data_IF_849648827305
#
_entry.id   IF_849648827305
#
_cell.length_a   1.000
_cell.length_b   1.000
_cell.length_c   1.000
_cell.angle_alpha   90.00
_cell.angle_beta   90.00
_cell.angle_gamma   90.00
#
_symmetry.space_group_name_H-M   'P 1'
#
loop_
_entity.id
_entity.type
_entity.pdbx_description
1 polymer ?
#
# COMPACT_ATOMS: atom_id res chain seq x y z
N UNK A 1 -15.74 -1.26 3.45
CA UNK A 1 -15.47 0.13 3.54
C UNK A 1 -13.50 -0.20 3.28
N UNK A 2 -12.84 0.20 2.48
CA UNK A 2 -11.87 0.23 1.79
C UNK A 2 -10.24 0.36 3.07
N UNK A 3 -10.40 -0.78 3.89
CA UNK A 3 -9.62 -0.75 5.16
C UNK A 3 -8.38 -0.41 4.47
N UNK A 4 -7.54 -1.21 3.37
CA UNK A 4 -6.10 -1.01 2.79
C UNK A 4 -6.19 0.88 2.76
N UNK A 5 -7.08 1.35 2.08
CA UNK A 5 -6.85 3.06 1.48
C UNK A 5 -5.94 3.84 3.27
N UNK A 6 -7.57 3.53 3.98
CA UNK A 6 -7.08 4.06 5.63
C UNK A 6 -5.83 3.63 6.04
N UNK A 7 -5.57 2.15 6.19
CA UNK A 7 -3.88 1.96 6.62
C UNK A 7 -3.03 2.97 5.84
N UNK A 8 -2.74 2.80 4.36
CA UNK A 8 -1.89 3.68 3.65
C UNK A 8 -1.84 5.46 4.06
N UNK A 9 -3.45 5.87 4.31
CA UNK A 9 -3.48 7.19 4.77
C UNK A 9 -2.83 7.41 6.39
N UNK A 10 -2.77 6.42 7.19
CA UNK A 10 -2.53 6.91 8.18
C UNK A 10 -0.82 6.83 8.20
N UNK A 11 -0.14 5.68 7.91
CA UNK A 11 0.63 5.22 7.42
C UNK A 11 1.73 6.28 7.00
N UNK A 12 1.33 6.95 5.93
CA UNK A 12 1.99 8.38 4.94
C UNK A 12 1.76 9.36 5.91
N UNK A 13 0.51 9.66 6.51
CA UNK A 13 0.53 10.80 7.32
C UNK A 13 1.75 10.77 8.38
N UNK A 14 1.64 10.21 9.25
CA UNK A 14 2.49 9.80 10.33
C UNK A 14 4.00 9.54 9.62
N UNK A 15 4.57 8.70 8.72
CA UNK A 15 5.78 9.02 8.20
C UNK A 15 6.25 10.30 7.47
N UNK A 16 5.33 10.75 6.54
CA UNK A 16 5.28 11.43 5.81
C UNK A 16 4.58 13.33 5.82
N UNK A 17 4.27 13.20 7.13
CA UNK A 17 3.33 13.97 7.10
C UNK A 17 2.66 14.74 6.13
N UNK A 18 2.18 13.86 4.90
CA UNK A 18 0.94 13.65 4.01
C UNK A 18 -0.06 14.04 4.34
N UNK A 19 -0.83 14.90 3.79
CA UNK A 19 -2.63 15.40 4.19
C UNK A 19 -3.10 13.91 3.24
N UNK A 20 -3.92 13.33 4.44
CA UNK A 20 -4.88 12.29 3.54
C UNK A 20 -5.54 12.48 2.98
N UNK A 21 -6.71 13.93 2.48
CA UNK A 21 -6.71 14.02 1.29
C UNK A 21 -6.11 13.96 0.26
N UNK A 22 -4.55 14.24 -0.04
CA UNK A 22 -3.88 14.10 -1.24
C UNK A 22 -4.18 12.42 -1.62
N UNK A 23 -4.22 11.86 -0.44
CA UNK A 23 -3.88 9.75 -0.21
C UNK A 23 -4.91 9.26 -1.00
N UNK A 24 -5.18 9.59 -2.26
CA UNK A 24 -6.09 8.86 -3.69
C UNK A 24 -5.52 8.52 -4.13
N UNK A 25 -6.38 7.17 -5.05
CA UNK A 25 -6.21 5.94 -5.90
C UNK A 25 -5.43 6.39 -7.20
N UNK A 26 -5.86 7.58 -7.46
CA UNK A 26 -5.02 8.80 -8.63
C UNK A 26 -3.95 8.63 -8.59
N UNK A 27 -3.56 9.03 -6.94
CA UNK A 27 -2.14 10.33 -6.92
C UNK A 27 -1.11 8.68 -6.92
N UNK A 28 -0.01 9.56 -7.57
CA UNK A 28 1.54 8.70 -7.97
C UNK A 28 2.45 8.37 -6.42
N UNK A 29 2.75 7.58 -6.92
CA UNK A 29 3.77 7.08 -5.43
C UNK A 29 5.34 8.23 -5.38
N UNK A 30 5.66 8.88 -6.43
CA UNK A 30 6.62 9.31 -6.46
C UNK A 30 5.83 10.98 -6.53
N UNK A 31 4.82 11.39 -6.48
CA UNK A 31 4.03 12.53 -6.30
C UNK A 31 4.01 12.94 -4.77
N UNK A 32 4.29 11.58 -4.09
CA UNK A 32 3.62 11.59 -2.28
C UNK A 32 4.71 11.66 -1.99
N UNK A 33 6.09 11.60 -2.97
CA UNK A 33 7.47 11.62 -1.96
C UNK A 33 7.71 9.80 -1.35
N UNK A 34 6.85 8.89 -2.39
CA UNK A 34 7.36 7.34 -1.99
C UNK A 34 8.16 6.85 -2.20
N UNK A 35 9.70 7.06 -2.05
CA UNK A 35 10.93 5.99 -2.84
C UNK A 35 10.56 4.77 -2.51
N UNK A 36 11.20 3.85 -3.18
CA UNK A 36 11.48 2.65 -3.21
C UNK A 36 11.65 1.52 -1.74
N UNK A 37 12.09 2.59 -0.67
CA UNK A 37 12.44 2.16 0.45
C UNK A 37 11.01 2.46 1.75
N UNK A 38 10.19 3.78 1.25
CA UNK A 38 9.38 3.78 1.88
C UNK A 38 8.25 3.37 1.36
N UNK A 39 7.89 2.32 -0.04
CA UNK A 39 7.38 1.74 -0.23
C UNK A 39 7.36 0.06 -0.09
N UNK A 40 8.16 -0.06 0.27
CA UNK A 40 8.93 -1.33 1.26
C UNK A 40 8.36 -1.62 2.38
N UNK A 41 8.43 -0.53 3.40
CA UNK A 41 7.92 -0.07 4.78
C UNK A 41 6.59 -0.18 4.63
N UNK A 42 5.80 0.39 3.48
CA UNK A 42 4.51 0.66 3.34
C UNK A 42 3.81 -0.87 3.32
N UNK A 43 4.40 -1.59 2.44
CA UNK A 43 4.02 -2.91 2.11
C UNK A 43 4.20 -3.73 3.65
N UNK A 44 5.58 -3.87 4.60
CA UNK A 44 5.09 -4.46 5.58
C UNK A 44 3.89 -4.07 6.27
N UNK A 45 3.78 -2.71 6.75
CA UNK A 45 2.54 -2.26 7.39
C UNK A 45 1.29 -2.78 6.92
N UNK A 46 1.31 -3.05 5.79
CA UNK A 46 0.01 -3.58 5.22
C UNK A 46 -0.22 -5.03 5.32
N UNK A 47 1.00 -6.25 4.77
CA UNK A 47 1.27 -7.55 5.57
C UNK A 47 0.87 -7.56 6.88
N UNK A 48 1.42 -7.24 8.04
CA UNK A 48 1.17 -7.16 9.26
C UNK A 48 0.04 -6.91 9.55
N UNK A 49 -1.11 -5.47 9.11
CA UNK A 49 -2.26 -4.94 9.65
C UNK A 49 -3.68 -6.19 8.84
N UNK A 50 -3.35 -6.61 7.88
CA UNK A 50 -4.14 -7.37 7.07
C UNK A 50 -3.88 -8.47 6.72
N UNK A 51 -3.06 -9.13 7.48
CA UNK A 51 -2.22 -10.88 7.79
C UNK A 51 -2.34 -11.43 6.18
N UNK A 52 -1.61 -10.63 5.05
CA UNK A 52 -1.33 -11.22 3.91
C UNK A 52 0.02 -11.38 3.61
N UNK A 53 0.13 -12.12 3.08
CA UNK A 53 2.08 -12.32 2.76
C UNK A 53 2.29 -11.72 0.65
N UNK A 54 2.98 -10.37 1.40
CA UNK A 54 3.66 -9.62 0.26
C UNK A 54 4.85 -10.12 0.24
N UNK A 55 5.10 -11.30 -1.11
CA UNK A 55 5.92 -11.95 -2.15
C UNK A 55 7.23 -10.57 -2.21
N UNK A 56 8.34 -11.31 -2.51
CA UNK A 56 9.26 -10.18 -3.68
C UNK A 56 9.23 -10.11 -4.76
N UNK A 57 8.09 -10.81 -5.42
CA UNK A 57 7.67 -10.74 -6.67
C UNK A 57 6.82 -9.73 -7.36
N UNK A 58 6.50 -9.06 -6.53
CA UNK A 58 5.29 -8.19 -6.33
C UNK A 58 5.86 -6.89 -7.57
N UNK A 59 4.35 -6.90 -8.53
CA UNK A 59 4.92 -5.73 -9.81
C UNK A 59 5.08 -4.58 -8.82
N UNK A 60 5.94 -3.27 -8.94
CA UNK A 60 6.22 -1.85 -8.24
C UNK A 60 5.07 -1.48 -8.80
N UNK A 61 4.08 -1.01 -7.69
CA UNK A 61 3.14 -0.22 -7.85
C UNK A 61 3.16 1.56 -8.61
N UNK A 62 2.88 2.59 -9.51
CA UNK A 62 2.97 3.55 -10.03
C UNK A 62 2.21 4.54 -9.01
N UNK A 63 1.05 3.38 -8.73
CA UNK A 63 -0.20 4.85 -7.74
C UNK A 63 -0.44 3.98 -6.81
N UNK A 64 -1.16 4.75 -5.77
CA UNK A 64 -2.25 4.05 -4.67
C UNK A 64 -3.14 3.20 -4.84
N UNK A 65 -3.33 3.27 -5.89
CA UNK A 65 -4.38 2.84 -6.24
C UNK A 65 -4.00 0.94 -6.78
N UNK A 66 -3.30 1.15 -7.93
CA UNK A 66 -2.18 -0.13 -8.21
C UNK A 66 -1.74 -0.94 -7.10
N UNK A 67 -1.18 0.14 -6.20
CA UNK A 67 -0.54 -0.62 -4.66
C UNK A 67 -1.89 -1.99 -3.97
N UNK A 68 -2.92 -1.15 -4.14
CA UNK A 68 -4.28 -1.58 -3.14
C UNK A 68 -4.93 -2.29 -4.04
N UNK A 69 -4.95 -2.64 -5.24
CA UNK A 69 -5.17 -3.51 -5.62
C UNK A 69 -4.44 -4.70 -5.88
N UNK A 70 -2.98 -4.70 -5.55
CA UNK A 70 -1.98 -5.54 -5.49
C UNK A 70 -2.15 -6.59 -4.41
N UNK A 71 -2.34 -5.63 -3.44
CA UNK A 71 -2.83 -6.34 -1.93
C UNK A 71 -3.97 -6.57 -1.60
N UNK A 72 -5.28 -6.21 -2.37
CA UNK A 72 -6.25 -6.77 -2.46
C UNK A 72 -6.54 -8.37 -3.33
N UNK A 73 -5.50 -8.39 -4.48
CA UNK A 73 -4.93 -9.62 -5.47
C UNK A 73 -4.32 -10.63 -4.26
N UNK A 74 -3.63 -10.17 -3.48
CA UNK A 74 -3.26 -11.11 -2.71
C UNK A 74 -3.84 -12.10 -1.10
N UNK A 75 -4.79 -11.16 -0.82
CA UNK A 75 -5.70 -11.05 0.50
C UNK A 75 -6.76 -12.00 -0.49
N UNK A 76 -7.66 -12.19 -1.73
CA UNK A 76 -8.25 -12.95 -2.33
C UNK A 76 -7.44 -14.12 -2.74
N UNK A 77 -6.73 -14.32 -3.07
CA UNK A 77 -5.61 -15.75 -3.91
C UNK A 77 -5.74 -16.64 -2.81
N UNK A 78 -6.59 -17.72 -2.99
CA UNK A 78 -6.54 -19.02 -2.31
C UNK A 78 -5.30 -19.34 -1.87
N UNK A 79 -5.53 -19.27 -0.59
CA UNK A 79 -3.78 -19.39 0.14
C UNK A 79 -3.74 -21.29 -0.25
N UNK A 80 -2.34 -21.39 -1.42
CA UNK A 80 -2.21 -23.00 -1.79
C UNK A 80 -1.69 -23.52 -0.81
N UNK A 81 -2.38 -24.36 0.03
CA UNK A 81 -2.37 -25.22 0.82
C UNK A 81 -1.11 -26.53 0.65
#
# INVERSE_FOLDING_TARGET
MNDELEIVREFLKERLSIDPARIVSEAKLEELDIDSLMLLELFFELEEKLDVNLSQDLPTPKTIGQMIEIVRGLKNAPRAG
#
